data_IF_490398392821
#
_entry.id   IF_490398392821
#
_cell.length_a   1.000
_cell.length_b   1.000
_cell.length_c   1.000
_cell.angle_alpha   90.00
_cell.angle_beta   90.00
_cell.angle_gamma   90.00
#
_symmetry.space_group_name_H-M   'P 1'
#
loop_
_entity.id
_entity.type
_entity.pdbx_description
1 polymer ?
#
# COMPACT_ATOMS: atom_id res chain seq x y z
N UNK A 1 -0.46 -10.46 -15.23
CA UNK A 1 -1.76 -9.72 -14.81
C UNK A 1 -1.95 -8.72 -14.16
N UNK A 2 -1.53 -8.40 -13.13
CA UNK A 2 -1.37 -6.73 -13.00
C UNK A 2 -1.09 -5.69 -13.37
N UNK A 3 -0.17 -5.72 -14.68
CA UNK A 3 0.71 -4.67 -15.53
C UNK A 3 -0.62 -4.28 -16.71
N UNK A 4 -1.13 -5.16 -16.97
CA UNK A 4 -2.36 -5.08 -18.27
C UNK A 4 -3.45 -4.34 -17.66
N UNK A 5 -3.51 -4.29 -16.35
CA UNK A 5 -4.70 -3.40 -15.66
C UNK A 5 -4.67 -1.94 -15.52
N UNK A 6 -3.27 -2.03 -14.49
CA UNK A 6 -2.53 -0.50 -14.59
C UNK A 6 -2.65 -0.20 -15.64
N UNK A 7 -1.50 -0.34 -16.52
CA UNK A 7 -1.91 0.56 -18.24
C UNK A 7 -3.37 1.06 -18.66
N UNK A 8 -4.39 0.12 -18.39
CA UNK A 8 -6.06 0.31 -18.58
C UNK A 8 -6.38 1.88 -17.61
N UNK A 9 -5.68 1.71 -16.34
CA UNK A 9 -6.36 2.62 -15.38
C UNK A 9 -5.36 4.01 -16.10
N UNK A 10 -4.12 3.41 -16.36
CA UNK A 10 -3.71 4.99 -16.79
C UNK A 10 -4.19 5.38 -18.03
N UNK A 11 -4.52 5.06 -19.59
CA UNK A 11 -4.89 5.01 -20.01
C UNK A 11 -6.46 5.79 -20.46
N UNK A 12 -7.49 5.54 -19.32
CA UNK A 12 -8.59 5.55 -18.59
C UNK A 12 -8.43 7.21 -17.86
N UNK A 13 -7.39 7.39 -16.92
CA UNK A 13 -7.45 8.66 -16.58
C UNK A 13 -7.16 10.19 -17.47
N UNK A 14 -7.75 11.26 -17.23
CA UNK A 14 -7.49 12.95 -17.93
C UNK A 14 -5.34 13.06 -17.66
N UNK A 15 -5.37 13.86 -18.63
CA UNK A 15 -4.53 14.80 -17.79
C UNK A 15 -4.41 15.29 -16.47
N UNK A 16 -3.07 15.06 -15.89
CA UNK A 16 -3.34 15.32 -13.77
C UNK A 16 -3.96 14.33 -13.22
N UNK A 17 -5.09 13.98 -13.79
CA UNK A 17 -6.01 12.92 -13.37
C UNK A 17 -4.85 12.17 -12.05
N UNK A 18 -6.01 11.22 -10.82
CA UNK A 18 -5.16 10.77 -10.20
C UNK A 18 -5.82 9.09 -9.92
N UNK A 19 -5.07 8.12 -9.73
CA UNK A 19 -5.43 7.15 -9.20
C UNK A 19 -4.59 6.75 -7.81
N UNK A 20 -5.81 6.54 -6.98
CA UNK A 20 -5.42 6.02 -4.98
C UNK A 20 -5.36 4.24 -5.50
N UNK A 21 -4.74 3.42 -5.14
CA UNK A 21 -4.50 2.05 -4.32
C UNK A 21 -4.23 2.33 -2.92
N UNK A 22 -5.15 1.10 -2.43
CA UNK A 22 -5.04 0.66 -1.34
C UNK A 22 -5.22 -0.82 -1.38
N UNK A 23 -4.63 -1.46 -0.22
CA UNK A 23 -3.98 -3.03 -0.72
C UNK A 23 -3.82 -3.62 1.18
N UNK A 24 -4.77 -4.38 1.68
CA UNK A 24 -4.34 -4.79 2.93
C UNK A 24 -3.03 -6.26 2.35
N UNK A 25 -1.90 -5.98 3.29
CA UNK A 25 -0.55 -6.60 3.78
C UNK A 25 -0.52 -6.93 4.98
N UNK A 26 -0.64 -7.98 5.21
CA UNK A 26 -0.55 -8.95 6.71
C UNK A 26 0.68 -9.65 7.02
N UNK A 27 1.63 -9.38 6.40
CA UNK A 27 2.80 -10.76 6.23
C UNK A 27 4.08 -9.68 6.62
N UNK A 28 5.06 -10.10 7.68
CA UNK A 28 5.88 -9.18 7.15
C UNK A 28 6.79 -8.43 6.22
N UNK A 29 7.27 -7.35 6.25
CA UNK A 29 7.96 -7.10 5.19
C UNK A 29 9.56 -7.93 5.62
N UNK A 30 9.94 -8.17 4.62
CA UNK A 30 11.30 -8.49 4.15
C UNK A 30 12.08 -7.89 2.87
N UNK A 31 12.57 -7.18 3.58
CA UNK A 31 13.15 -6.34 2.54
C UNK A 31 14.98 -6.41 2.07
N UNK A 32 15.48 -7.17 1.39
CA UNK A 32 16.19 -7.78 0.68
C UNK A 32 16.10 -8.77 -0.12
N UNK A 33 17.22 -8.65 -0.98
CA UNK A 33 17.83 -7.15 -1.27
C UNK A 33 17.19 -6.42 -1.43
N UNK A 34 15.91 -5.98 -1.98
CA UNK A 34 15.15 -5.15 -2.02
C UNK A 34 13.71 -5.80 -2.72
N UNK A 35 12.37 -5.62 -1.84
CA UNK A 35 11.20 -5.84 -2.38
C UNK A 35 10.50 -5.33 -3.56
N UNK A 36 11.09 -5.82 -4.65
CA UNK A 36 10.07 -4.53 -5.55
C UNK A 36 9.18 -5.55 -6.31
N UNK A 37 8.34 -6.99 -6.00
CA UNK A 37 7.28 -7.90 -6.20
C UNK A 37 6.07 -8.11 -5.48
N UNK A 38 6.65 -7.79 -4.29
CA UNK A 38 4.86 -8.13 -3.45
C UNK A 38 4.58 -6.76 -3.26
N UNK A 39 3.08 -6.61 -2.72
CA UNK A 39 2.46 -5.25 -2.82
C UNK A 39 3.08 -4.18 -1.16
N UNK A 40 4.03 -4.04 -1.10
CA UNK A 40 5.08 -2.65 -0.26
C UNK A 40 4.86 -1.97 -0.92
N UNK A 41 5.37 -0.32 -0.26
CA UNK A 41 5.80 0.86 -0.87
C UNK A 41 6.43 0.68 -2.03
N UNK A 42 7.41 0.25 -1.76
CA UNK A 42 8.26 0.01 -3.56
C UNK A 42 7.60 -1.22 -4.09
N UNK A 43 7.11 -2.20 -4.21
CA UNK A 43 6.61 -2.83 -5.25
C UNK A 43 6.18 -2.45 -5.48
N UNK A 44 4.58 -1.41 -4.81
CA UNK A 44 3.58 -0.94 -5.62
C UNK A 44 3.97 0.56 -6.61
N UNK A 45 4.98 1.05 -6.15
CA UNK A 45 5.62 2.40 -6.88
C UNK A 45 5.96 1.57 -8.11
N UNK A 46 6.75 0.95 -8.41
CA UNK A 46 7.81 0.31 -9.22
C UNK A 46 6.58 -0.39 -10.09
N UNK A 47 5.63 -1.25 -9.64
CA UNK A 47 4.39 -1.31 -10.55
C UNK A 47 3.83 -0.23 -11.39
N UNK A 48 3.38 0.64 -10.85
CA UNK A 48 2.54 1.79 -10.92
C UNK A 48 4.18 2.47 -12.51
N UNK A 49 4.95 2.44 -12.10
CA UNK A 49 5.80 3.06 -13.12
C UNK A 49 5.79 1.92 -14.08
N UNK A 50 5.57 0.98 -13.89
CA UNK A 50 5.94 -0.07 -15.16
C UNK A 50 4.71 0.12 -16.11
N UNK A 51 3.70 0.75 -14.93
CA UNK A 51 2.19 1.07 -16.32
C UNK A 51 1.82 2.21 -16.38
N UNK A 52 3.32 3.13 -16.94
CA UNK A 52 3.04 4.37 -17.32
C UNK A 52 3.39 5.40 -16.37
N UNK A 53 2.84 5.20 -15.41
CA UNK A 53 2.88 6.37 -14.58
C UNK A 53 4.32 7.45 -14.15
N UNK A 54 4.76 8.44 -14.33
CA UNK A 54 5.89 9.29 -13.83
C UNK A 54 6.48 8.58 -12.41
N UNK A 55 7.45 8.40 -12.03
CA UNK A 55 8.33 7.99 -10.39
C UNK A 55 7.96 9.15 -9.58
N UNK A 56 7.99 10.47 -9.66
CA UNK A 56 7.97 11.45 -9.12
C UNK A 56 6.64 11.99 -8.76
N UNK A 57 5.81 11.37 -9.09
CA UNK A 57 4.39 11.69 -9.35
C UNK A 57 3.62 10.70 -8.80
N UNK A 58 4.28 9.56 -8.21
CA UNK A 58 3.97 8.48 -7.33
C UNK A 58 4.40 8.76 -5.87
N UNK A 59 3.50 8.84 -4.76
CA UNK A 59 3.57 8.91 -3.23
C UNK A 59 3.25 7.67 -2.85
N UNK A 60 3.22 6.97 -1.94
CA UNK A 60 3.27 6.05 -1.16
C UNK A 60 3.33 6.05 0.69
N UNK A 61 2.74 5.03 0.92
CA UNK A 61 2.63 5.02 2.42
C UNK A 61 1.90 3.60 2.32
N UNK A 62 2.35 3.37 4.00
CA UNK A 62 1.75 2.29 4.66
C UNK A 62 1.68 2.53 6.25
N UNK A 63 0.28 1.62 6.69
CA UNK A 63 0.38 1.68 8.31
C UNK A 63 -0.15 0.42 8.34
N UNK A 64 0.14 -0.02 9.76
CA UNK A 64 -0.50 -1.09 10.75
C UNK A 64 0.73 -1.23 11.93
N UNK A 65 -0.10 -2.42 12.62
CA UNK A 65 0.60 -2.69 13.96
C UNK A 65 0.21 -4.19 14.12
N UNK A 66 0.96 -4.83 15.18
CA UNK A 66 0.83 -6.26 15.29
C UNK A 66 -0.46 -6.41 16.56
N UNK A 67 -0.45 -4.94 17.01
CA UNK A 67 -1.99 -5.21 18.02
C UNK A 67 -2.71 -4.88 17.22
N UNK A 68 -3.17 -4.60 16.39
CA UNK A 68 -4.15 -4.21 15.37
C UNK A 68 -4.84 -4.81 14.71
N UNK A 69 -3.97 -5.87 14.47
CA UNK A 69 -3.80 -7.08 13.41
C UNK A 69 -4.35 -7.63 14.17
N UNK A 70 -3.92 -8.45 15.71
CA UNK A 70 -4.59 -9.27 16.71
C UNK A 70 -5.64 -9.00 16.91
N UNK A 71 -5.71 -7.97 17.15
CA UNK A 71 -7.25 -7.88 17.78
C UNK A 71 -8.49 -7.71 17.02
N UNK A 72 -8.36 -7.81 16.32
CA UNK A 72 -9.62 -7.79 14.99
C UNK A 72 -9.14 -9.87 14.35
N UNK A 73 -8.57 -10.23 15.08
CA UNK A 73 -8.93 -11.75 14.55
C UNK A 73 -9.96 -12.85 14.70
N UNK A 74 -10.67 -12.40 15.87
CA UNK A 74 -11.28 -13.08 16.31
C UNK A 74 -12.95 -12.63 16.01
N UNK A 75 -13.36 -11.05 16.70
CA UNK A 75 -14.28 -9.76 16.35
C UNK A 75 -13.68 -8.58 15.79
N UNK A 76 -14.48 -8.19 15.30
CA UNK A 76 -14.21 -6.63 14.67
C UNK A 76 -13.99 -5.75 16.52
N UNK A 77 -12.56 -5.47 16.35
CA UNK A 77 -12.17 -4.41 17.85
C UNK A 77 -12.63 -3.38 17.76
N UNK A 78 -13.12 -2.13 19.08
CA UNK A 78 -13.37 -1.19 18.94
C UNK A 78 -12.25 -0.61 19.52
N UNK A 79 -11.73 0.45 18.71
CA UNK A 79 -10.89 1.08 19.27
C UNK A 79 -10.93 1.87 20.58
N UNK A 80 -9.93 1.46 21.71
CA UNK A 80 -9.65 1.96 23.24
C UNK A 80 -8.59 2.58 23.37
N UNK A 81 -8.21 3.90 23.36
CA UNK A 81 -7.09 4.60 23.85
C UNK A 81 -6.09 4.44 24.57
N UNK A 82 -7.02 4.14 26.30
CA UNK A 82 -6.38 3.37 27.59
C UNK A 82 -5.72 2.43 27.21
N UNK A 83 -6.07 1.07 26.13
CA UNK A 83 -5.10 0.12 25.87
C UNK A 83 -4.51 -0.19 24.25
N UNK A 84 -5.21 0.49 23.53
CA UNK A 84 -4.61 0.41 21.84
C UNK A 84 -3.84 1.50 21.79
N UNK A 85 -2.82 0.71 20.89
CA UNK A 85 -1.61 1.95 20.39
C UNK A 85 -2.14 1.78 18.63
N UNK A 86 -1.94 3.35 18.25
CA UNK A 86 -2.39 3.26 16.56
C UNK A 86 -0.69 3.85 16.21
N UNK A 87 0.48 3.58 17.40
CA UNK A 87 1.56 4.09 16.57
C UNK A 87 2.17 3.04 15.63
N UNK A 88 2.62 3.23 14.00
CA UNK A 88 2.88 2.48 13.28
C UNK A 88 4.28 1.50 13.58
N UNK A 89 4.10 0.59 12.91
CA UNK A 89 5.28 -0.63 13.12
C UNK A 89 5.53 -0.86 11.14
N UNK A 90 6.52 -0.19 10.84
CA UNK A 90 6.55 -0.30 9.38
C UNK A 90 7.02 -1.97 8.91
N UNK A 91 7.71 -2.36 9.60
CA UNK A 91 8.36 -3.89 9.19
C UNK A 91 6.21 -4.85 9.24
N UNK A 92 5.47 -4.18 9.71
CA UNK A 92 4.00 -4.93 9.56
C UNK A 92 2.90 -3.67 9.36
N UNK A 93 2.93 -3.44 8.16
CA UNK A 93 1.78 -3.13 7.41
C UNK A 93 0.33 -3.80 7.55
N UNK A 94 -0.64 -2.90 7.98
CA UNK A 94 -1.89 -3.79 7.74
C UNK A 94 -2.61 -3.21 6.04
N UNK A 95 -2.01 -1.73 5.75
CA UNK A 95 -2.66 -1.07 4.37
C UNK A 95 -1.30 -0.76 4.47
N UNK A 96 -1.12 -1.12 2.60
CA UNK A 96 -0.41 -0.08 1.89
C UNK A 96 -1.29 0.71 0.59
N UNK A 97 -0.48 1.89 0.55
CA UNK A 97 -1.42 2.96 -0.42
C UNK A 97 -0.22 3.42 -1.08
N UNK A 98 -0.84 3.60 -2.75
CA UNK A 98 -0.24 4.36 -3.49
C UNK A 98 -1.01 5.58 -3.91
N UNK A 99 -0.72 6.92 -4.30
CA UNK A 99 -1.40 7.84 -4.85
C UNK A 99 -0.82 8.04 -6.05
N UNK A 100 -0.73 8.11 -7.29
CA UNK A 100 -0.61 8.42 -8.47
C UNK A 100 -1.08 9.17 -9.48
N UNK A 101 -0.31 10.08 -10.03
CA UNK A 101 -0.40 11.19 -10.92
C UNK A 101 -0.24 10.64 -12.47
N UNK A 102 -1.25 11.02 -13.18
CA UNK A 102 -1.00 11.14 -14.73
C UNK A 102 -0.49 12.68 -15.26
#
# INVERSE_FOLDING_TARGET
MALSRGKNIYQMLDRNGYFLITIPFLIRIHDYPADCSRWTETGIKYLLAECGFNLERIQTGSWGNRACIVANFSRWEYYNPAIHSLANEPDFPLVVWALAQK
#
